data_IF_388862967780
#
_entry.id   IF_388862967780
#
_cell.length_a   1.000
_cell.length_b   1.000
_cell.length_c   1.000
_cell.angle_alpha   90.00
_cell.angle_beta   90.00
_cell.angle_gamma   90.00
#
_symmetry.space_group_name_H-M   'P 1'
#
loop_
_entity.id
_entity.type
_entity.pdbx_description
1 polymer ?
#
# COMPACT_ATOMS: atom_id res chain seq x y z
N UNK A 1 -9.87 -19.40 -26.74
CA UNK A 1 -8.83 -19.86 -26.79
C UNK A 1 -7.48 -18.58 -26.20
N UNK A 2 -7.48 -18.15 -26.78
CA UNK A 2 -6.38 -16.97 -26.34
C UNK A 2 -6.76 -16.22 -25.21
N UNK A 3 -7.83 -15.72 -24.79
CA UNK A 3 -8.33 -15.18 -23.55
C UNK A 3 -8.29 -16.33 -22.38
N UNK A 4 -8.55 -17.26 -22.72
CA UNK A 4 -8.83 -18.54 -21.37
C UNK A 4 -7.49 -18.89 -21.15
N UNK A 5 -6.19 -18.75 -22.25
CA UNK A 5 -4.62 -18.91 -22.02
C UNK A 5 -4.18 -17.69 -21.24
N UNK A 6 -4.89 -16.89 -22.10
CA UNK A 6 -4.32 -15.75 -21.11
C UNK A 6 -4.20 -15.50 -19.63
N UNK A 7 -5.81 -15.65 -19.39
CA UNK A 7 -6.13 -15.35 -18.22
C UNK A 7 -5.38 -16.12 -16.94
N UNK A 8 -4.95 -17.64 -17.35
CA UNK A 8 -4.28 -18.03 -16.84
C UNK A 8 -3.32 -17.55 -15.72
N UNK A 9 -2.01 -16.97 -16.31
CA UNK A 9 -1.01 -16.13 -15.68
C UNK A 9 -1.27 -15.54 -14.80
N UNK A 10 -2.06 -14.77 -15.11
CA UNK A 10 -2.83 -13.18 -14.74
C UNK A 10 -3.33 -13.89 -12.78
N UNK A 11 -4.32 -15.16 -13.08
CA UNK A 11 -5.26 -15.49 -12.05
C UNK A 11 -4.06 -16.39 -11.19
N UNK A 12 -3.03 -16.83 -11.53
CA UNK A 12 -1.99 -17.05 -10.84
C UNK A 12 -1.27 -16.42 -10.18
N UNK A 13 -0.71 -15.07 -10.74
CA UNK A 13 -0.61 -13.89 -10.21
C UNK A 13 -1.22 -13.04 -8.72
N UNK A 14 -2.39 -13.03 -9.08
CA UNK A 14 -3.41 -12.08 -8.44
C UNK A 14 -3.48 -13.28 -6.96
N UNK A 15 -3.63 -14.41 -7.33
CA UNK A 15 -3.94 -15.64 -6.31
C UNK A 15 -2.92 -16.03 -4.97
N UNK A 16 -1.41 -15.18 -5.60
CA UNK A 16 0.02 -15.09 -4.75
C UNK A 16 -0.38 -13.91 -4.14
N UNK A 17 -0.97 -12.81 -5.08
CA UNK A 17 -1.25 -11.55 -3.45
C UNK A 17 -2.11 -11.80 -2.95
N UNK A 18 -3.04 -11.86 -3.24
CA UNK A 18 -4.95 -11.86 -2.41
C UNK A 18 -4.68 -12.43 -1.48
N UNK A 19 -5.09 -12.02 -0.25
CA UNK A 19 -4.79 -12.66 0.92
C UNK A 19 -6.05 -13.23 1.42
N UNK A 20 -5.72 -14.76 2.06
CA UNK A 20 -6.49 -15.47 2.12
C UNK A 20 -8.31 -14.99 2.52
N UNK A 21 -7.90 -14.08 3.71
CA UNK A 21 -9.40 -13.81 4.18
C UNK A 21 -10.01 -12.81 3.49
N UNK A 22 -9.35 -12.41 2.90
CA UNK A 22 -10.30 -10.77 1.76
C UNK A 22 -10.76 -12.02 0.47
N UNK A 23 -10.04 -12.96 0.18
CA UNK A 23 -10.70 -14.07 -0.61
C UNK A 23 -11.73 -15.09 -0.13
N UNK A 24 -11.96 -15.26 1.13
CA UNK A 24 -13.02 -15.88 1.65
C UNK A 24 -14.00 -14.99 1.83
N UNK A 25 -13.87 -13.50 2.62
CA UNK A 25 -14.68 -12.78 2.46
C UNK A 25 -15.44 -12.48 0.88
N UNK A 26 -15.05 -12.50 -0.12
CA UNK A 26 -15.71 -12.26 -1.57
C UNK A 26 -15.99 -13.30 -1.71
N UNK A 27 -15.63 -14.43 -1.56
CA UNK A 27 -16.17 -15.95 -1.95
C UNK A 27 -17.53 -15.83 -1.52
N UNK A 28 -17.89 -15.72 0.24
CA UNK A 28 -18.75 -15.95 1.24
C UNK A 28 -19.89 -15.13 0.58
N UNK A 29 -19.47 -14.16 -0.02
CA UNK A 29 -20.52 -12.55 -0.70
C UNK A 29 -20.96 -13.16 -2.07
N UNK A 30 -20.21 -14.20 -2.93
CA UNK A 30 -20.45 -14.37 -4.33
C UNK A 30 -21.50 -15.37 -4.01
N UNK A 31 -21.51 -16.72 -2.54
CA UNK A 31 -22.45 -17.29 -2.16
C UNK A 31 -21.34 -18.75 -3.17
N UNK A 32 -20.12 -18.58 -3.03
CA UNK A 32 -19.20 -19.73 -4.09
C UNK A 32 -19.08 -20.49 -3.48
N UNK A 33 -19.68 -21.90 -2.78
CA UNK A 33 -19.94 -22.72 -2.01
C UNK A 33 -18.47 -23.69 -2.78
N UNK A 34 -18.28 -24.36 -2.17
CA UNK A 34 -16.58 -25.62 -2.68
C UNK A 34 -15.31 -25.33 -3.86
N UNK A 35 -14.49 -24.19 -3.18
CA UNK A 35 -13.53 -23.84 -3.83
C UNK A 35 -12.56 -24.78 -3.27
N UNK A 36 -12.71 -26.34 -4.08
CA UNK A 36 -11.26 -27.53 -3.85
C UNK A 36 -9.78 -26.36 -4.21
N UNK A 37 -10.00 -25.83 -5.28
CA UNK A 37 -8.79 -25.46 -5.67
C UNK A 37 -8.12 -23.92 -5.98
N UNK A 38 -7.46 -23.39 -5.31
CA UNK A 38 -7.08 -21.91 -6.28
C UNK A 38 -7.56 -22.03 -7.67
N UNK A 39 -7.35 -22.28 -8.35
CA UNK A 39 -7.61 -22.67 -9.65
C UNK A 39 -8.93 -22.03 -9.82
N UNK A 40 -10.14 -22.93 -8.97
CA UNK A 40 -11.40 -22.87 -9.46
C UNK A 40 -12.21 -21.27 -8.81
N UNK A 41 -11.48 -20.50 -8.25
CA UNK A 41 -11.74 -19.25 -8.17
C UNK A 41 -12.58 -18.42 -9.54
N UNK A 42 -13.84 -17.85 -9.41
CA UNK A 42 -14.01 -17.48 -10.60
C UNK A 42 -13.44 -15.60 -10.76
N UNK A 43 -12.93 -15.53 -11.58
CA UNK A 43 -11.92 -14.08 -12.04
C UNK A 43 -13.44 -12.64 -11.35
N UNK A 44 -14.40 -13.08 -10.97
CA UNK A 44 -15.46 -12.37 -10.91
C UNK A 44 -14.97 -12.03 -8.70
N UNK A 45 -14.72 -12.73 -8.37
CA UNK A 45 -14.22 -12.87 -7.02
C UNK A 45 -12.95 -12.60 -6.58
N UNK A 46 -11.82 -13.41 -7.35
CA UNK A 46 -10.79 -12.93 -7.29
C UNK A 46 -10.46 -11.69 -7.59
N UNK A 47 -10.65 -11.13 -8.79
CA UNK A 47 -10.28 -9.79 -9.11
C UNK A 47 -10.69 -8.50 -7.59
N UNK A 48 -12.09 -8.66 -7.31
CA UNK A 48 -12.14 -7.51 -6.41
C UNK A 48 -11.25 -8.14 -4.70
N UNK A 49 -11.57 -9.12 -4.82
CA UNK A 49 -10.41 -9.67 -3.59
C UNK A 49 -8.77 -9.19 -3.18
N UNK A 50 -8.52 -9.30 -4.76
CA UNK A 50 -7.56 -8.85 -4.89
C UNK A 50 -6.88 -7.56 -5.00
N UNK A 51 -7.90 -6.55 -5.69
CA UNK A 51 -8.16 -5.54 -5.04
C UNK A 51 -7.90 -4.57 -3.94
N UNK A 52 -8.55 -5.08 -3.09
CA UNK A 52 -8.98 -5.16 -1.78
C UNK A 52 -7.43 -5.27 -0.99
N UNK A 53 -7.08 -6.41 -1.04
CA UNK A 53 -5.89 -7.10 -0.30
C UNK A 53 -4.82 -5.98 -0.83
N UNK A 54 -4.53 -5.42 -2.07
CA UNK A 54 -3.65 -4.92 -2.81
C UNK A 54 -3.31 -3.31 -1.84
N UNK A 55 -5.08 -2.62 -1.97
CA UNK A 55 -5.11 -1.37 -1.36
C UNK A 55 -4.71 -1.28 0.00
N UNK A 56 -5.04 -2.46 0.90
CA UNK A 56 -4.65 -2.57 2.02
C UNK A 56 -3.16 -2.66 2.46
N UNK A 57 -2.42 -3.89 1.55
CA UNK A 57 -1.23 -3.46 1.25
C UNK A 57 -0.18 -1.93 0.90
N UNK A 58 -1.09 -1.51 0.18
CA UNK A 58 -0.39 0.12 -0.26
C UNK A 58 -0.76 1.06 0.71
N UNK A 59 -2.10 1.20 1.71
CA UNK A 59 -2.16 1.91 2.73
C UNK A 59 -1.13 1.44 4.02
N UNK A 60 -0.60 0.18 4.02
CA UNK A 60 0.32 0.05 5.05
C UNK A 60 1.55 0.63 4.99
N UNK A 61 2.42 0.66 3.36
CA UNK A 61 3.36 0.83 2.90
C UNK A 61 3.34 2.40 3.02
N UNK A 62 2.14 2.93 2.84
CA UNK A 62 2.26 4.55 2.28
C UNK A 62 2.01 5.16 4.04
N UNK A 63 0.95 4.15 5.02
CA UNK A 63 1.06 4.55 6.56
C UNK A 63 2.62 4.77 6.81
N UNK A 64 3.69 3.74 6.99
CA UNK A 64 4.50 3.56 7.24
C UNK A 64 5.99 4.65 6.68
N UNK A 65 5.75 4.78 5.50
CA UNK A 65 6.68 6.16 4.77
C UNK A 65 6.42 7.27 5.38
N UNK A 66 4.67 7.55 5.64
CA UNK A 66 4.53 8.99 6.63
C UNK A 66 4.69 9.02 7.86
N UNK A 67 5.35 8.05 8.70
CA UNK A 67 5.49 8.69 10.20
C UNK A 67 6.84 9.46 10.02
N UNK A 68 7.94 9.05 9.66
CA UNK A 68 8.82 10.03 9.55
C UNK A 68 7.95 11.66 9.60
N UNK A 69 7.96 11.42 8.47
CA UNK A 69 7.80 12.92 7.85
C UNK A 69 6.54 13.54 9.14
N UNK A 70 5.75 13.07 9.45
CA UNK A 70 5.04 13.32 10.72
C UNK A 70 5.68 13.45 11.49
N UNK A 71 6.86 12.75 12.06
CA UNK A 71 7.83 13.28 13.07
C UNK A 71 8.37 14.95 12.87
N UNK A 72 8.68 14.71 11.58
CA UNK A 72 9.16 16.40 11.50
C UNK A 72 8.15 17.16 11.36
N UNK A 73 7.49 17.23 11.10
CA UNK A 73 6.10 18.57 11.33
C UNK A 73 5.55 18.96 12.77
N UNK A 74 5.83 17.35 13.31
CA UNK A 74 5.06 17.60 14.93
C UNK A 74 6.69 18.34 15.16
N UNK A 75 7.72 17.74 15.63
CA UNK A 75 8.91 18.41 15.92
C UNK A 75 9.14 19.88 15.69
N UNK A 76 9.35 19.79 14.14
CA UNK A 76 9.28 21.72 13.81
C UNK A 76 8.09 22.94 14.58
N UNK A 77 6.80 22.17 14.40
CA UNK A 77 5.41 23.11 15.06
C UNK A 77 5.61 23.32 16.28
N UNK A 78 6.18 22.22 17.24
CA UNK A 78 6.56 22.11 19.31
C UNK A 78 8.10 23.52 18.89
N UNK A 79 8.75 23.92 17.81
CA UNK A 79 9.93 24.41 17.90
C UNK A 79 9.41 25.78 17.72
N UNK A 80 8.61 25.89 16.68
CA UNK A 80 7.97 26.88 16.36
C UNK A 80 7.36 27.60 17.31
N UNK A 81 6.36 27.06 17.83
CA UNK A 81 5.23 27.18 19.30
C UNK A 81 6.20 27.85 20.29
N UNK A 82 7.58 27.22 20.78
CA UNK A 82 8.31 27.40 21.73
C UNK A 82 8.79 28.70 21.42
N UNK A 83 9.18 29.41 20.38
CA UNK A 83 9.78 30.35 19.73
C UNK A 83 9.30 31.65 19.73
N UNK A 84 7.40 31.36 19.96
CA UNK A 84 6.52 32.41 19.60
C UNK A 84 6.15 32.67 18.07
N UNK A 85 6.45 31.90 17.85
CA UNK A 85 6.41 32.28 15.76
C UNK A 85 5.11 31.49 15.51
N UNK A 86 3.75 32.08 16.07
CA UNK A 86 2.94 31.71 15.92
C UNK A 86 2.17 32.05 14.21
N UNK A 87 2.64 33.20 13.53
CA UNK A 87 2.27 33.69 12.26
C UNK A 87 3.03 32.52 11.05
N UNK A 88 4.27 31.88 11.55
CA UNK A 88 5.04 31.30 10.74
C UNK A 88 4.25 30.01 10.56
N UNK A 89 4.16 28.99 9.43
CA UNK A 89 3.52 28.02 8.74
C UNK A 89 4.44 27.11 9.55
N UNK A 90 4.26 26.13 9.96
CA UNK A 90 5.22 25.33 10.46
C UNK A 90 5.05 24.38 8.83
N UNK A 91 4.72 23.60 8.13
CA UNK A 91 4.52 23.22 6.91
C UNK A 91 5.56 24.18 6.06
N UNK A 92 5.66 24.99 6.18
CA UNK A 92 6.61 25.79 5.24
C UNK A 92 8.23 25.43 5.77
N UNK A 93 8.13 25.48 7.21
CA UNK A 93 9.31 25.07 7.41
C UNK A 93 9.89 23.89 7.67
N UNK A 94 8.90 22.99 7.44
CA UNK A 94 9.11 21.66 7.44
C UNK A 94 9.90 21.15 6.29
N UNK A 95 9.52 21.67 5.06
CA UNK A 95 9.46 21.12 3.70
C UNK A 95 10.81 21.11 3.75
N UNK A 96 11.50 21.84 3.61
CA UNK A 96 12.92 21.94 3.52
C UNK A 96 13.79 19.77 4.68
N UNK A 97 13.04 20.23 5.69
CA UNK A 97 13.56 19.06 6.32
C UNK A 97 13.55 17.64 5.90
N UNK A 98 12.20 17.31 5.61
CA UNK A 98 11.38 16.51 4.75
C UNK A 98 12.48 16.33 3.61
N UNK A 99 12.24 17.54 2.66
CA UNK A 99 13.00 16.61 1.06
C UNK A 99 14.67 16.25 1.40
N UNK A 100 15.37 16.90 2.44
CA UNK A 100 16.71 16.40 3.56
C UNK A 100 17.05 15.08 3.37
N UNK A 101 15.74 14.58 4.34
CA UNK A 101 15.35 13.69 5.23
C UNK A 101 15.20 12.30 3.95
N UNK A 102 14.83 13.08 2.90
CA UNK A 102 14.39 11.89 2.15
C UNK A 102 15.54 11.92 0.88
N UNK A 103 15.90 12.75 0.82
CA UNK A 103 17.24 12.43 -0.59
C UNK A 103 18.50 11.23 0.85
N UNK A 104 18.56 12.08 1.67
CA UNK A 104 20.12 11.30 2.46
C UNK A 104 19.05 10.04 2.78
N UNK A 105 17.92 9.21 3.13
CA UNK A 105 18.02 7.76 2.81
C UNK A 105 17.52 7.15 1.81
N UNK A 106 17.92 7.58 0.66
CA UNK A 106 17.94 7.51 -0.38
C UNK A 106 16.06 6.90 -0.78
N UNK A 107 15.39 8.19 -0.34
CA UNK A 107 13.84 7.64 -0.31
C UNK A 107 13.00 6.68 -1.79
N UNK A 108 13.86 7.36 -3.20
CA UNK A 108 12.82 6.81 -4.24
C UNK A 108 13.68 5.06 -4.35
N UNK A 109 14.82 4.94 -3.64
CA UNK A 109 15.43 3.61 -3.99
C UNK A 109 14.69 2.59 -2.47
N UNK A 110 13.88 2.92 -1.52
CA UNK A 110 12.93 2.83 -0.34
C UNK A 110 12.14 2.40 -0.59
N UNK A 111 11.24 3.31 -1.14
CA UNK A 111 9.56 3.31 -1.84
C UNK A 111 9.67 2.44 -3.25
N UNK A 112 10.83 2.03 -3.97
CA UNK A 112 10.39 1.59 -5.16
C UNK A 112 10.92 0.13 -4.91
N UNK A 113 12.15 -0.08 -3.75
CA UNK A 113 12.34 -1.64 -3.39
C UNK A 113 11.37 -1.90 -2.28
N UNK A 114 10.47 -1.34 -1.75
CA UNK A 114 9.23 -2.20 -0.76
C UNK A 114 8.07 -2.48 -2.07
N UNK A 115 7.97 -1.55 -2.92
CA UNK A 115 7.19 -1.76 -4.09
C UNK A 115 6.89 -3.03 -4.64
N UNK A 116 8.52 -3.08 -5.17
CA UNK A 116 9.21 -4.34 -6.37
C UNK A 116 9.50 -5.57 -5.25
N UNK A 117 9.36 -5.74 -3.83
CA UNK A 117 9.48 -6.79 -3.03
C UNK A 117 8.30 -6.81 -2.81
N UNK A 118 7.13 -6.23 -2.48
CA UNK A 118 5.51 -6.34 -2.10
C UNK A 118 5.26 -7.18 -3.53
N UNK A 119 5.53 -7.83 -4.48
CA UNK A 119 4.96 -8.33 -5.82
C UNK A 119 5.54 -10.15 -5.31
N UNK A 120 6.54 -10.11 -5.00
CA UNK A 120 7.23 -11.24 -4.89
C UNK A 120 6.90 -11.78 -3.33
#
# INVERSE_FOLDING_TARGET
EAMDKGVEPLKSFMMKQTREGDLALFANMAQVKNIESPDQVPLRVLVPAFMTSELKTAFQIGFAIFIPFLIIDMVVASVLMAMGMMMVSPAIVALPFKLMLFVLVDGWQLILGSLVQSFH
#
